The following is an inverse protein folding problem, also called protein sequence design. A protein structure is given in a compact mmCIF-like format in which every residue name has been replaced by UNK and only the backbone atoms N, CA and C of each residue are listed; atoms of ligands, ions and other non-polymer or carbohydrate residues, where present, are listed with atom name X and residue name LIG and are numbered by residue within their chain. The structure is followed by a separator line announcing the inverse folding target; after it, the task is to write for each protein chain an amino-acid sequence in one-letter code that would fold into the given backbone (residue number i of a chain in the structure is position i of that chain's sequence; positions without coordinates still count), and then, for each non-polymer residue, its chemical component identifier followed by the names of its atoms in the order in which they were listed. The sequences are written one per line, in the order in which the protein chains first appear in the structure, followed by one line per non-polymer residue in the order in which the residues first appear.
data_IF_934797581013
#
_entry.id   IF_934797581013
#
_cell.length_a   1.000
_cell.length_b   1.000
_cell.length_c   1.000
_cell.angle_alpha   90.00
_cell.angle_beta   90.00
_cell.angle_gamma   90.00
#
_symmetry.space_group_name_H-M   'P 1'
#
loop_
_entity.id
_entity.type
_entity.pdbx_description
1 polymer ?
#
# COMPACT_ATOMS: atom_id res chain seq x y z
N UNK A 1 41.99 12.16 -26.86
CA UNK A 1 42.16 12.56 -24.92
C UNK A 1 40.45 12.60 -24.58
N UNK A 2 39.23 12.54 -25.70
CA UNK A 2 37.97 12.75 -25.51
C UNK A 2 37.25 11.56 -25.35
N UNK A 3 37.54 9.99 -25.66
CA UNK A 3 36.65 9.23 -25.76
C UNK A 3 35.87 8.65 -24.33
N UNK A 4 36.49 8.47 -23.27
CA UNK A 4 36.75 8.66 -21.70
C UNK A 4 35.63 9.11 -21.30
N UNK A 5 35.55 10.16 -21.27
CA UNK A 5 33.99 10.67 -20.74
C UNK A 5 32.74 10.56 -21.35
N UNK A 6 32.41 9.48 -21.74
CA UNK A 6 31.17 9.33 -22.56
C UNK A 6 30.53 7.81 -21.84
N UNK A 7 31.26 7.27 -21.25
CA UNK A 7 31.06 5.69 -20.56
C UNK A 7 30.71 5.63 -19.08
N UNK A 8 31.17 7.08 -18.43
CA UNK A 8 30.88 7.28 -17.12
C UNK A 8 29.54 7.41 -17.11
N UNK A 9 28.58 8.01 -17.79
CA UNK A 9 27.59 9.12 -17.59
C UNK A 9 26.43 7.88 -18.02
N UNK A 10 26.65 6.50 -18.24
CA UNK A 10 25.53 5.61 -18.48
C UNK A 10 25.41 5.06 -17.96
N UNK A 11 25.93 4.28 -16.68
CA UNK A 11 26.19 3.53 -15.54
C UNK A 11 25.49 3.64 -13.84
N UNK A 12 24.84 4.87 -13.95
CA UNK A 12 24.25 5.58 -13.02
C UNK A 12 22.65 5.85 -12.92
N UNK A 13 22.06 5.31 -14.12
CA UNK A 13 20.86 6.17 -13.97
C UNK A 13 19.19 5.20 -14.29
N UNK A 14 19.83 4.06 -13.13
CA UNK A 14 18.22 3.20 -13.19
C UNK A 14 18.10 2.80 -11.72
N UNK A 15 18.12 3.85 -10.88
CA UNK A 15 17.42 3.09 -9.58
C UNK A 15 16.00 3.14 -9.06
N UNK A 16 15.44 4.11 -10.06
CA UNK A 16 14.25 4.66 -9.90
C UNK A 16 12.97 3.39 -10.04
N UNK A 17 13.46 2.30 -9.04
CA UNK A 17 12.02 1.25 -9.28
C UNK A 17 10.83 1.94 -8.96
N UNK A 18 10.28 2.76 -9.57
CA UNK A 18 8.52 2.97 -9.64
C UNK A 18 7.98 2.12 -8.62
N UNK A 19 8.33 1.26 -7.58
CA UNK A 19 7.15 0.66 -6.79
C UNK A 19 6.30 1.24 -5.99
N UNK A 20 5.33 2.51 -6.93
CA UNK A 20 4.33 2.91 -5.94
C UNK A 20 3.92 2.30 -4.71
N UNK A 21 4.15 2.46 -3.40
CA UNK A 21 3.60 1.19 -2.80
C UNK A 21 1.82 1.65 -2.53
N UNK A 22 1.03 1.20 -2.42
CA UNK A 22 -0.28 1.70 -2.29
C UNK A 22 -0.78 2.28 -0.66
N UNK A 23 -0.25 3.08 -0.77
CA UNK A 23 0.32 4.16 0.48
C UNK A 23 -1.36 4.02 1.00
N UNK A 24 -1.99 4.60 0.09
CA UNK A 24 -3.40 5.00 0.27
C UNK A 24 -4.76 3.82 0.96
N UNK A 25 -4.29 2.78 0.03
CA UNK A 25 -4.84 1.57 1.00
C UNK A 25 -4.64 0.18 2.26
N UNK A 26 -3.28 0.82 2.14
CA UNK A 26 -2.54 0.91 3.82
C UNK A 26 -3.00 1.74 4.95
N UNK A 27 -3.78 2.76 4.30
CA UNK A 27 -4.10 3.90 5.52
C UNK A 27 -5.85 3.44 6.07
N UNK A 28 -5.86 2.92 4.87
CA UNK A 28 -7.42 2.56 5.04
C UNK A 28 -7.58 1.47 5.77
N UNK A 29 -6.77 0.77 5.32
CA UNK A 29 -6.48 -0.80 6.44
C UNK A 29 -6.04 -0.74 7.45
N UNK A 30 -5.63 0.54 8.08
CA UNK A 30 -5.03 0.17 9.42
C UNK A 30 -6.09 1.14 10.26
N UNK A 31 -6.65 1.92 9.47
CA UNK A 31 -8.15 2.50 9.94
C UNK A 31 -9.04 1.90 10.10
N UNK A 32 -9.17 0.67 9.36
CA UNK A 32 -10.34 0.29 9.78
C UNK A 32 -10.22 -0.55 10.32
N UNK A 33 -8.81 -1.47 10.82
CA UNK A 33 -8.73 -2.29 11.56
C UNK A 33 -8.16 -1.69 13.26
N UNK A 34 -8.13 -0.34 13.46
CA UNK A 34 -8.26 0.67 14.77
C UNK A 34 -9.78 0.92 14.68
N UNK A 35 -10.78 0.69 13.96
CA UNK A 35 -12.28 1.21 13.92
C UNK A 35 -12.77 -0.41 14.31
N UNK A 36 -12.19 -1.99 13.73
CA UNK A 36 -12.58 -2.56 14.26
C UNK A 36 -12.44 -2.93 15.94
N UNK A 37 -11.07 -2.64 15.98
CA UNK A 37 -10.96 -3.27 17.49
C UNK A 37 -11.40 -2.29 18.46
N UNK A 38 -11.60 -1.03 18.22
CA UNK A 38 -12.49 -0.11 18.96
C UNK A 38 -13.81 -0.59 19.70
N UNK A 39 -14.39 -1.02 18.29
CA UNK A 39 -15.88 -1.33 18.18
C UNK A 39 -16.05 -2.53 18.96
N UNK A 40 -14.96 -3.93 19.11
CA UNK A 40 -15.07 -4.73 19.47
C UNK A 40 -14.58 -4.72 21.41
N UNK A 41 -13.84 -3.46 21.77
CA UNK A 41 -13.99 -3.43 23.08
C UNK A 41 -14.83 -3.03 23.87
N UNK A 42 -15.97 -2.80 23.32
CA UNK A 42 -17.18 -2.10 24.10
C UNK A 42 -18.09 -2.95 24.42
N UNK A 43 -18.21 -4.16 24.31
CA UNK A 43 -19.04 -5.32 24.69
C UNK A 43 -20.86 -4.89 23.95
N UNK A 44 -20.89 -5.31 22.86
CA UNK A 44 -21.63 -4.99 22.39
C UNK A 44 -22.08 -6.32 20.90
N UNK A 45 -22.46 -6.62 21.35
CA UNK A 45 -23.08 -8.07 20.33
C UNK A 45 -23.28 -7.88 18.77
N UNK A 46 -23.07 -6.53 18.83
CA UNK A 46 -23.07 -6.17 17.22
C UNK A 46 -21.30 -5.57 16.54
N UNK A 47 -21.36 -6.83 15.57
CA UNK A 47 -20.32 -6.47 14.81
C UNK A 47 -20.04 -5.48 13.85
N UNK A 48 -19.38 -4.49 14.40
CA UNK A 48 -19.51 -3.02 13.72
C UNK A 48 -19.37 -3.87 11.99
N UNK A 49 -20.42 -3.91 10.92
CA UNK A 49 -20.10 -4.34 10.01
C UNK A 49 -19.20 -3.36 8.86
N UNK A 50 -19.77 -1.61 8.92
CA UNK A 50 -18.89 -1.26 8.56
C UNK A 50 -17.36 -1.54 8.33
N UNK A 51 -16.41 -0.99 9.39
CA UNK A 51 -14.83 -1.32 9.50
C UNK A 51 -15.27 -2.78 8.51
N UNK A 52 -15.20 -3.95 9.03
CA UNK A 52 -14.93 -5.36 8.25
C UNK A 52 -15.33 -4.99 6.40
N UNK A 53 -16.05 -4.29 5.78
CA UNK A 53 -16.73 -4.04 4.87
C UNK A 53 -15.06 -3.25 4.52
N UNK A 54 -14.83 -2.34 4.91
CA UNK A 54 -13.31 -1.50 4.49
C UNK A 54 -12.05 -2.53 4.57
N UNK A 55 -12.33 -2.92 5.53
CA UNK A 55 -10.82 -4.11 5.43
C UNK A 55 -10.71 -4.76 4.33
N UNK A 56 -12.23 -5.84 3.82
CA UNK A 56 -12.15 -6.34 2.40
C UNK A 56 -12.14 -5.55 1.38
N UNK A 57 -12.65 -4.49 1.14
CA UNK A 57 -12.03 -3.48 0.07
C UNK A 57 -10.98 -3.02 0.15
N UNK A 58 -9.96 -3.08 1.13
CA UNK A 58 -8.79 -2.64 1.11
C UNK A 58 -7.82 -3.28 0.71
N UNK A 59 -7.66 -4.74 1.05
CA UNK A 59 -7.45 -5.64 0.72
C UNK A 59 -7.55 -6.26 -1.13
N UNK A 60 -9.06 -5.82 -1.49
CA UNK A 60 -9.27 -6.33 -3.12
C UNK A 60 -8.12 -5.14 -3.57
N UNK A 61 -7.68 -3.77 -3.22
CA UNK A 61 -7.68 -2.97 -3.96
C UNK A 61 -5.84 -3.49 -3.71
N UNK A 62 -5.45 -3.79 -2.81
CA UNK A 62 -3.84 -4.39 -2.58
C UNK A 62 -3.74 -5.60 -3.35
N UNK A 63 -4.35 -6.37 -3.72
CA UNK A 63 -4.19 -7.35 -4.21
C UNK A 63 -4.18 -7.01 -6.04
N UNK A 64 -5.05 -6.20 -6.16
CA UNK A 64 -5.08 -5.80 -7.06
C UNK A 64 -4.24 -4.92 -7.70
N UNK A 65 -3.63 -3.97 -7.33
CA UNK A 65 -2.58 -3.12 -6.79
C UNK A 65 -1.26 -4.22 -7.67
N UNK A 66 -0.88 -5.05 -6.78
CA UNK A 66 0.24 -6.42 -6.68
C UNK A 66 -0.03 -6.78 -7.86
N UNK A 67 -1.21 -7.33 -8.28
CA UNK A 67 -1.95 -8.29 -9.19
C UNK A 67 -1.39 -7.60 -10.82
N UNK A 68 -1.50 -6.09 -11.10
CA UNK A 68 -1.24 -5.47 -11.66
C UNK A 68 -0.21 -4.80 -12.89
N UNK A 69 1.16 -5.46 -11.58
CA UNK A 69 1.94 -5.47 -11.99
C UNK A 69 2.94 -6.72 -12.52
#
# INVERSE_FOLDING_TARGET
MIKKAKVINEEGFWFWSNRSFPTFAAIIFVLGVLWFLNGIGILKTKVPWFPAILIILSLGWIINHYKKR
#
